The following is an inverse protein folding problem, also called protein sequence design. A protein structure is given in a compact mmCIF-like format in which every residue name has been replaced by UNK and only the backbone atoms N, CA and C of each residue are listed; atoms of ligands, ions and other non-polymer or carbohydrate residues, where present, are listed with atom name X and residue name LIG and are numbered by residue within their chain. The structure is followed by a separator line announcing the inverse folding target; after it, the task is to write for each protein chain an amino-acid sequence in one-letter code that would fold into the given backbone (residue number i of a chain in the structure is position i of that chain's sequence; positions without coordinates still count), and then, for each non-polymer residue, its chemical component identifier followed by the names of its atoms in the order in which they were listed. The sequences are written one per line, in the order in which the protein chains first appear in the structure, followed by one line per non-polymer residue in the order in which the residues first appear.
data_IF_340104288457
#
_entry.id   IF_340104288457
#
_cell.length_a   1.000
_cell.length_b   1.000
_cell.length_c   1.000
_cell.angle_alpha   90.00
_cell.angle_beta   90.00
_cell.angle_gamma   90.00
#
_symmetry.space_group_name_H-M   'P 1'
#
loop_
_entity.id
_entity.type
_entity.pdbx_description
1 polymer ?
#
# COMPACT_ATOMS: atom_id res chain seq x y z
N UNK A 1 -7.40 1.42 -11.00
CA UNK A 1 -8.63 0.06 -10.14
C UNK A 1 -8.73 1.72 -9.02
N UNK A 2 -9.77 1.86 -8.93
CA UNK A 2 -10.49 3.13 -8.01
C UNK A 2 -11.28 2.49 -6.57
N UNK A 3 -11.07 3.30 -5.37
CA UNK A 3 -11.64 2.87 -4.08
C UNK A 3 -12.76 3.02 -4.17
N UNK A 4 -13.69 2.26 -4.12
CA UNK A 4 -14.94 2.41 -4.03
C UNK A 4 -15.48 2.92 -2.29
N UNK A 5 -16.49 4.10 -2.31
CA UNK A 5 -16.87 4.37 -0.96
C UNK A 5 -18.18 3.91 -0.55
N UNK A 6 -19.30 3.42 -1.51
CA UNK A 6 -20.43 2.25 -1.20
C UNK A 6 -20.22 1.00 -0.84
N UNK A 7 -18.86 0.55 -1.10
CA UNK A 7 -18.59 -0.82 -1.25
C UNK A 7 -18.38 -0.96 0.89
N UNK A 8 -18.77 -2.09 1.31
CA UNK A 8 -18.69 -2.40 3.24
C UNK A 8 -17.35 -2.41 3.61
N UNK A 9 -16.14 -2.61 2.53
CA UNK A 9 -15.02 -2.73 2.69
C UNK A 9 -14.61 -1.46 3.45
N UNK A 10 -13.49 -1.28 4.42
CA UNK A 10 -12.71 0.01 4.77
C UNK A 10 -11.90 0.30 3.39
N UNK A 11 -12.12 1.82 3.53
CA UNK A 11 -11.32 2.57 2.38
C UNK A 11 -9.77 2.14 2.29
N UNK A 12 -9.41 2.09 3.87
CA UNK A 12 -7.53 1.63 3.95
C UNK A 12 -7.27 0.41 3.48
N UNK A 13 -8.65 -0.46 3.84
CA UNK A 13 -8.35 -2.29 3.19
C UNK A 13 -8.28 -2.25 1.81
N UNK A 14 -9.58 -1.36 1.04
CA UNK A 14 -9.18 -1.40 -0.34
C UNK A 14 -7.84 -0.81 -0.95
N UNK A 15 -7.47 0.17 -0.21
CA UNK A 15 -6.27 0.76 -0.96
C UNK A 15 -5.22 0.13 -0.81
N UNK A 16 -4.84 -0.87 0.61
CA UNK A 16 -3.90 -1.67 0.74
C UNK A 16 -4.16 -2.74 -0.62
N UNK A 17 -5.39 -3.98 -0.45
CA UNK A 17 -5.58 -4.37 -1.68
C UNK A 17 -5.16 -3.97 -3.42
N UNK A 18 -5.49 -2.51 -3.67
CA UNK A 18 -4.78 -2.03 -4.71
C UNK A 18 -3.09 -2.06 -4.75
N UNK A 19 -3.21 -1.48 -3.80
CA UNK A 19 -1.67 -1.49 -3.93
C UNK A 19 -0.47 -2.89 -3.74
N UNK A 20 -1.25 -4.02 -3.00
CA UNK A 20 -0.54 -5.30 -2.96
C UNK A 20 -1.15 -6.32 -4.37
N UNK A 21 -2.12 -5.52 -5.13
CA UNK A 21 -2.55 -5.89 -6.61
C UNK A 21 -1.30 -5.78 -7.68
N UNK A 22 -0.67 -4.19 -7.06
CA UNK A 22 -0.01 -3.72 -8.06
C UNK A 22 1.72 -4.11 -7.73
N UNK A 23 1.52 -4.29 -7.10
CA UNK A 23 3.20 -5.23 -6.38
C UNK A 23 3.19 -6.48 -6.97
N UNK A 24 2.11 -7.24 -6.48
CA UNK A 24 1.98 -8.83 -7.59
C UNK A 24 1.87 -8.87 -9.02
N UNK A 25 1.55 -7.78 -9.67
CA UNK A 25 1.49 -7.66 -10.86
C UNK A 25 2.64 -7.15 -11.65
N UNK A 26 3.49 -6.76 -10.77
CA UNK A 26 4.85 -5.77 -11.20
C UNK A 26 5.18 -4.82 -11.58
N UNK A 27 3.98 -3.59 -10.75
CA UNK A 27 3.75 -2.50 -11.54
C UNK A 27 4.77 -1.60 -10.48
N UNK A 28 4.74 -2.42 -9.21
CA UNK A 28 5.68 -1.81 -8.30
C UNK A 28 7.02 -3.12 -7.84
N UNK A 29 8.07 -3.06 -8.28
CA UNK A 29 9.35 -3.90 -7.65
C UNK A 29 9.60 -4.16 -6.68
N UNK A 30 10.41 -4.97 -6.22
CA UNK A 30 10.57 -5.02 -4.13
C UNK A 30 11.96 -3.78 -4.67
N UNK A 31 11.92 -3.31 -3.75
CA UNK A 31 13.00 -2.28 -2.95
C UNK A 31 13.02 -1.05 -3.94
N UNK A 32 11.54 -0.84 -4.57
CA UNK A 32 11.48 0.42 -5.00
C UNK A 32 10.68 0.79 -4.70
N UNK A 33 10.53 2.63 -4.52
CA UNK A 33 10.32 3.30 -3.34
C UNK A 33 8.47 3.44 -3.74
N UNK A 34 7.67 2.99 -2.61
CA UNK A 34 6.28 3.34 -2.72
C UNK A 34 5.93 4.92 -2.63
N UNK A 35 4.54 4.83 -3.64
CA UNK A 35 4.44 6.65 -3.80
C UNK A 35 4.10 7.35 -2.24
N UNK A 36 4.54 8.31 -1.75
CA UNK A 36 4.10 9.04 -0.62
C UNK A 36 2.69 9.21 -0.32
N UNK A 37 2.60 9.24 1.47
CA UNK A 37 1.14 8.95 1.32
C UNK A 37 0.53 10.13 0.94
N UNK A 38 1.12 11.22 0.94
CA UNK A 38 0.03 12.67 -0.21
C UNK A 38 0.22 12.33 -1.22
N UNK A 39 1.14 11.53 -1.96
CA UNK A 39 1.00 11.24 -3.68
C UNK A 39 -0.57 9.82 -3.72
N UNK A 40 -0.41 9.11 -2.98
CA UNK A 40 -1.45 8.23 -3.08
C UNK A 40 -3.09 9.03 -2.52
N UNK A 41 -3.37 9.86 -1.84
CA UNK A 41 -4.26 10.80 -1.40
C UNK A 41 -4.48 11.31 -2.52
N UNK A 42 -3.18 12.34 -3.14
CA UNK A 42 -4.35 12.73 -4.42
C UNK A 42 -4.68 11.75 -5.67
N UNK A 43 -4.16 11.07 -5.38
CA UNK A 43 -3.81 9.95 -6.80
C UNK A 43 -5.53 9.23 -6.69
N UNK A 44 -6.07 8.90 -5.46
CA UNK A 44 -7.08 8.24 -5.16
C UNK A 44 -8.14 8.99 -4.39
N UNK A 45 -7.89 10.42 -3.95
CA UNK A 45 -8.98 11.17 -3.35
C UNK A 45 -9.25 10.64 -2.17
N UNK A 46 -8.61 10.24 -1.32
CA UNK A 46 -8.57 9.48 -0.20
C UNK A 46 -8.07 10.25 1.36
N UNK A 47 -8.84 10.23 2.25
CA UNK A 47 -8.64 10.96 3.43
C UNK A 47 -6.72 10.36 3.86
N UNK A 48 -6.14 11.27 4.82
CA UNK A 48 -4.87 10.67 5.13
C UNK A 48 -5.34 9.72 5.88
N UNK A 49 -5.82 9.75 6.87
CA UNK A 49 -6.08 8.80 7.83
C UNK A 49 -6.10 7.36 7.22
N UNK A 50 -6.75 7.34 6.32
CA UNK A 50 -7.16 6.04 5.74
C UNK A 50 -5.51 5.56 5.03
N UNK A 51 -5.11 6.82 4.14
CA UNK A 51 -3.61 6.11 3.49
C UNK A 51 -2.74 6.01 4.27
N UNK A 52 -2.74 6.32 5.26
CA UNK A 52 -1.88 5.77 6.86
C UNK A 52 -2.47 4.56 7.30
N UNK A 53 -3.04 4.14 7.91
CA UNK A 53 -3.97 3.19 7.46
C UNK A 53 -3.81 2.07 6.95
N UNK A 54 -3.85 2.58 5.62
CA UNK A 54 -3.54 1.17 4.65
C UNK A 54 -1.90 0.75 4.40
N UNK A 55 -1.06 2.24 4.53
CA UNK A 55 0.51 1.52 5.03
C UNK A 55 1.09 0.96 5.97
N UNK A 56 0.24 1.05 6.99
CA UNK A 56 0.53 0.35 8.16
C UNK A 56 -0.24 -0.75 8.23
N UNK A 57 -1.09 -1.47 7.57
CA UNK A 57 -0.89 -2.90 7.16
C UNK A 57 -0.68 -3.39 6.27
N UNK A 58 -0.06 -2.33 5.52
CA UNK A 58 0.80 -3.26 4.18
C UNK A 58 2.23 -3.58 5.10
N UNK A 59 2.74 -2.86 5.57
CA UNK A 59 3.70 -3.11 6.72
C UNK A 59 3.57 -3.91 7.56
N UNK A 60 2.78 -3.61 8.46
CA UNK A 60 2.29 -4.95 9.37
C UNK A 60 2.38 -6.77 8.53
N UNK A 61 1.91 -6.37 7.07
CA UNK A 61 1.92 -7.73 6.54
C UNK A 61 3.17 -8.40 5.50
N UNK A 62 3.74 -6.90 5.39
CA UNK A 62 5.55 -7.52 5.32
C UNK A 62 5.33 -6.93 3.71
N UNK A 63 4.39 -6.15 3.13
CA UNK A 63 4.61 -5.82 1.63
C UNK A 63 5.14 -4.75 1.31
N UNK A 64 5.53 -3.86 2.75
CA UNK A 64 5.87 -2.66 2.25
C UNK A 64 6.95 -2.48 3.77
N UNK A 65 7.89 -1.57 3.65
CA UNK A 65 8.98 -1.29 4.35
C UNK A 65 9.07 0.57 4.40
N UNK A 66 8.78 1.16 5.69
CA UNK A 66 9.18 2.33 5.76
C UNK A 66 10.75 2.83 6.32
N UNK A 67 11.50 3.78 5.84
CA UNK A 67 13.09 3.76 6.21
C UNK A 67 12.84 5.04 6.68
N UNK A 68 13.00 5.49 7.75
CA UNK A 68 12.79 7.12 8.83
C UNK A 68 14.18 7.72 7.64
N UNK A 69 13.57 8.49 7.44
CA UNK A 69 14.36 9.45 6.66
C UNK A 69 14.59 9.40 5.05
N UNK A 70 14.57 8.23 4.11
CA UNK A 70 14.06 8.15 3.15
C UNK A 70 12.70 7.22 2.50
N UNK A 71 11.50 7.32 3.07
CA UNK A 71 10.65 7.25 2.23
C UNK A 71 10.42 5.29 2.77
N UNK A 72 8.86 5.21 2.07
CA UNK A 72 8.56 3.73 1.85
C UNK A 72 8.87 3.04 0.70
N UNK A 73 9.48 1.73 1.21
CA UNK A 73 9.91 0.75 -0.20
C UNK A 73 9.13 -0.32 -0.04
N UNK A 74 8.74 -0.87 -1.24
CA UNK A 74 8.50 -2.72 -1.28
C UNK A 74 9.18 -3.53 -0.42
N UNK A 75 8.95 -4.12 0.24
CA UNK A 75 9.36 -5.16 1.03
C UNK A 75 9.77 -6.24 -0.62
N UNK A 76 11.65 -6.97 0.05
CA UNK A 76 11.84 -7.81 -0.86
C UNK A 76 10.82 -9.15 -1.01
N UNK A 77 10.57 -9.56 -1.83
CA UNK A 77 9.58 -10.63 -2.23
C UNK A 77 9.99 -11.60 -1.29
N UNK A 78 11.19 -12.34 -0.43
CA UNK A 78 11.04 -12.94 0.30
C UNK A 78 10.39 -12.81 1.66
N UNK A 79 9.54 -11.44 1.88
CA UNK A 79 9.03 -10.90 3.01
C UNK A 79 7.57 -10.49 2.96
N UNK A 80 6.98 -11.17 1.49
CA UNK A 80 5.94 -11.24 1.35
C UNK A 80 4.84 -12.02 1.83
N UNK A 81 4.03 -11.98 2.36
CA UNK A 81 3.55 -13.17 3.15
C UNK A 81 3.00 -14.13 1.81
N UNK A 82 3.23 -15.24 2.50
CA UNK A 82 3.23 -16.53 1.59
C UNK A 82 0.97 -16.56 1.78
N UNK A 83 0.54 -16.80 0.75
CA UNK A 83 -0.67 -17.08 1.52
C UNK A 83 -0.32 -18.56 1.27
N UNK A 84 -0.99 -19.38 1.97
CA UNK A 84 -0.89 -20.67 2.68
C UNK A 84 -1.90 -21.23 2.03
#
# INVERSE_FOLDING_TARGET
MTVDQLDPTPIYEQLARIIRERIKAGDLEERQTVPSETSLQQEHGIARGSVRRAMELLREEGWVVTIQGRGTFVAPRERWPKEE
#
